data_IF_746277666960
#
_entry.id   IF_746277666960
#
_cell.length_a   1.000
_cell.length_b   1.000
_cell.length_c   1.000
_cell.angle_alpha   90.00
_cell.angle_beta   90.00
_cell.angle_gamma   90.00
#
_symmetry.space_group_name_H-M   'P 1'
#
loop_
_entity.id
_entity.type
_entity.pdbx_description
1 polymer ?
#
# COMPACT_ATOMS: atom_id res chain seq x y z
N UNK A 1 26.07 47.47 -49.44
CA UNK A 1 26.14 46.23 -48.61
C UNK A 1 26.63 45.19 -49.58
N UNK A 2 28.10 44.49 -49.58
CA UNK A 2 28.27 43.73 -50.34
C UNK A 2 27.56 42.65 -50.55
N UNK A 3 27.52 41.52 -51.66
CA UNK A 3 26.45 39.99 -51.56
C UNK A 3 26.77 39.37 -51.09
N UNK A 4 28.56 39.47 -50.42
CA UNK A 4 29.00 38.35 -49.83
C UNK A 4 28.47 38.53 -48.25
N UNK A 5 28.31 39.35 -48.02
CA UNK A 5 27.85 39.71 -45.79
C UNK A 5 26.63 39.89 -45.89
N UNK A 6 25.90 39.94 -47.02
CA UNK A 6 24.00 39.36 -47.17
C UNK A 6 24.30 37.84 -46.95
N UNK A 7 25.00 37.29 -47.75
CA UNK A 7 24.72 35.70 -47.80
C UNK A 7 25.08 34.99 -46.67
N UNK A 8 26.46 35.92 -46.15
CA UNK A 8 27.15 35.30 -44.75
C UNK A 8 25.96 35.32 -43.33
N UNK A 9 25.22 36.72 -43.57
CA UNK A 9 24.07 37.07 -42.24
C UNK A 9 23.28 35.97 -42.69
N UNK A 10 22.34 35.82 -43.65
CA UNK A 10 21.40 34.75 -44.48
C UNK A 10 21.77 33.22 -44.34
N UNK A 11 23.28 32.89 -43.95
CA UNK A 11 22.96 31.75 -43.24
C UNK A 11 23.38 31.48 -42.17
N UNK A 12 24.00 32.82 -42.00
CA UNK A 12 24.21 32.08 -40.50
C UNK A 12 22.77 32.59 -39.52
N UNK A 13 21.91 33.13 -39.96
CA UNK A 13 20.05 33.25 -39.32
C UNK A 13 19.68 31.99 -39.97
N UNK A 14 19.67 31.32 -41.32
CA UNK A 14 19.14 29.90 -40.78
C UNK A 14 20.19 28.69 -40.33
N UNK A 15 21.35 28.47 -39.72
CA UNK A 15 21.79 28.04 -38.79
C UNK A 15 21.11 27.92 -37.04
N UNK A 16 21.12 29.38 -37.26
CA UNK A 16 20.10 29.85 -35.90
C UNK A 16 18.75 29.40 -35.91
N UNK A 17 18.25 29.20 -36.58
CA UNK A 17 16.57 29.36 -36.99
C UNK A 17 16.36 27.19 -37.45
N UNK A 18 17.65 26.48 -37.34
CA UNK A 18 17.91 25.14 -37.68
C UNK A 18 17.72 24.53 -36.20
N UNK A 19 18.96 25.30 -35.50
CA UNK A 19 19.04 25.40 -33.93
C UNK A 19 17.67 24.95 -32.98
N UNK A 20 16.28 24.73 -33.70
CA UNK A 20 15.29 24.17 -32.54
C UNK A 20 15.86 22.78 -32.22
N UNK A 21 16.33 22.48 -31.02
CA UNK A 21 16.37 21.35 -30.60
C UNK A 21 15.39 20.47 -30.58
N UNK A 22 15.20 19.86 -31.26
CA UNK A 22 13.71 18.51 -30.40
C UNK A 22 14.48 18.70 -29.39
N UNK A 23 13.41 18.83 -28.30
CA UNK A 23 13.68 18.56 -27.04
C UNK A 23 13.41 16.84 -26.23
N UNK A 24 14.70 16.33 -26.60
CA UNK A 24 14.78 15.37 -25.94
C UNK A 24 14.20 15.08 -24.62
N UNK A 25 13.22 14.04 -24.38
CA UNK A 25 12.57 14.32 -22.84
C UNK A 25 13.66 14.71 -21.99
N UNK A 26 13.84 15.62 -20.76
CA UNK A 26 14.87 15.27 -19.63
C UNK A 26 14.43 14.79 -18.73
N UNK A 27 14.80 13.27 -18.50
CA UNK A 27 14.19 12.84 -16.94
C UNK A 27 15.45 13.89 -16.22
N UNK A 28 14.03 14.18 -15.41
CA UNK A 28 14.54 15.38 -13.95
C UNK A 28 15.23 14.05 -13.63
N UNK A 29 16.38 14.73 -12.66
CA UNK A 29 16.72 13.48 -12.08
C UNK A 29 16.11 13.09 -10.49
N UNK A 30 16.45 12.29 -10.07
CA UNK A 30 15.88 11.98 -8.10
C UNK A 30 16.43 13.81 -7.32
N UNK A 31 16.72 14.41 -7.52
CA UNK A 31 17.66 15.60 -7.01
C UNK A 31 16.84 16.93 -7.64
N UNK A 32 16.15 16.80 -8.71
CA UNK A 32 14.86 18.04 -9.21
C UNK A 32 13.86 18.25 -8.23
N UNK A 33 13.58 17.14 -7.78
CA UNK A 33 12.04 17.66 -6.75
C UNK A 33 10.79 17.52 -7.38
N UNK A 34 10.46 16.59 -8.25
CA UNK A 34 9.37 16.46 -8.28
C UNK A 34 8.17 16.27 -7.50
N UNK A 35 6.78 17.34 -7.23
CA UNK A 35 5.55 16.94 -7.00
C UNK A 35 4.53 15.93 -6.86
N UNK A 36 4.84 14.94 -5.82
CA UNK A 36 3.78 13.37 -5.22
C UNK A 36 3.33 13.96 -4.66
N UNK A 37 1.98 13.38 -4.64
CA UNK A 37 0.78 13.41 -3.66
C UNK A 37 0.26 12.65 -3.29
N UNK A 38 -0.41 12.35 -2.08
CA UNK A 38 -1.09 11.15 -1.72
C UNK A 38 -2.92 12.02 -1.42
N UNK A 39 -3.96 11.18 -1.97
CA UNK A 39 -5.25 11.87 -1.61
C UNK A 39 -6.13 10.09 -1.06
N UNK A 40 -6.86 10.98 0.03
CA UNK A 40 -7.96 9.87 0.53
C UNK A 40 -9.26 10.33 -0.12
N UNK A 41 -9.55 9.04 -0.44
CA UNK A 41 -11.38 9.06 -0.99
C UNK A 41 -12.38 8.50 -0.08
N UNK A 42 -13.44 8.93 -0.28
CA UNK A 42 -14.45 7.57 0.40
C UNK A 42 -15.74 7.75 -0.08
N UNK A 43 -16.81 6.94 -0.30
CA UNK A 43 -18.02 7.30 -0.37
C UNK A 43 -19.18 8.01 0.67
N UNK A 44 -19.44 9.03 0.18
CA UNK A 44 -19.87 10.09 1.04
C UNK A 44 -21.05 9.52 2.07
N UNK A 45 -21.58 8.45 2.33
CA UNK A 45 -22.74 8.18 3.23
C UNK A 45 -21.90 7.09 4.03
N UNK A 46 -20.37 6.94 3.43
CA UNK A 46 -19.60 5.77 3.99
C UNK A 46 -18.13 7.20 4.65
N UNK A 47 -18.45 8.18 4.60
CA UNK A 47 -17.44 8.97 5.14
C UNK A 47 -16.47 8.89 6.17
N UNK A 48 -15.47 8.91 5.82
CA UNK A 48 -14.08 8.76 6.84
C UNK A 48 -13.37 10.22 7.58
N UNK A 49 -12.91 10.15 9.04
CA UNK A 49 -12.21 11.30 9.39
C UNK A 49 -10.82 10.96 9.40
N UNK A 50 -9.60 11.18 8.42
CA UNK A 50 -8.24 10.35 8.85
C UNK A 50 -7.64 11.34 10.03
N UNK A 51 -7.10 10.67 10.95
CA UNK A 51 -6.28 10.97 11.95
C UNK A 51 -4.92 11.48 11.45
N UNK A 52 -4.47 10.75 10.18
CA UNK A 52 -2.93 11.21 9.89
C UNK A 52 -2.00 10.51 8.63
N UNK A 53 -1.71 11.21 8.01
CA UNK A 53 -0.77 10.24 6.50
C UNK A 53 0.70 10.69 7.20
N UNK A 54 1.03 8.94 7.25
CA UNK A 54 2.79 9.14 7.03
C UNK A 54 3.42 8.53 6.12
N UNK A 55 4.40 9.26 5.83
CA UNK A 55 5.35 8.85 4.93
C UNK A 55 6.84 8.63 5.39
N UNK A 56 7.07 7.44 5.14
CA UNK A 56 8.45 6.42 5.84
C UNK A 56 9.49 6.02 4.35
N UNK A 57 10.64 6.24 4.37
CA UNK A 57 11.49 6.66 3.73
C UNK A 57 12.63 5.90 4.17
N UNK A 58 13.41 4.70 4.57
CA UNK A 58 14.34 3.82 4.91
C UNK A 58 15.40 4.64 4.40
N UNK A 59 15.55 3.89 2.96
CA UNK A 59 16.58 4.34 2.32
C UNK A 59 17.22 6.05 2.61
N UNK A 60 16.78 6.96 3.27
CA UNK A 60 17.13 7.84 3.07
C UNK A 60 16.66 8.88 4.17
N UNK A 61 16.53 7.90 5.58
CA UNK A 61 16.38 8.16 6.74
C UNK A 61 15.63 8.98 6.99
N UNK A 62 13.73 8.83 6.71
CA UNK A 62 13.52 9.97 6.67
C UNK A 62 11.88 9.73 7.19
N UNK A 63 11.43 10.15 7.97
CA UNK A 63 9.97 9.93 8.21
C UNK A 63 8.99 11.56 8.20
N UNK A 64 7.90 11.51 7.38
CA UNK A 64 6.91 13.07 7.47
C UNK A 64 5.79 12.41 7.57
N UNK A 65 4.91 13.55 8.79
CA UNK A 65 3.85 13.70 8.22
C UNK A 65 2.85 14.18 7.19
N UNK A 66 2.54 13.70 6.16
CA UNK A 66 1.77 14.44 5.05
C UNK A 66 0.69 14.83 5.48
N UNK A 67 0.03 14.50 5.85
CA UNK A 67 -1.54 15.53 6.63
C UNK A 67 -1.38 15.23 7.92
N UNK A 68 -1.12 16.62 8.64
CA UNK A 68 -1.70 16.87 9.77
C UNK A 68 -3.85 16.43 10.28
N UNK A 69 -3.97 16.22 11.27
CA UNK A 69 -5.25 16.02 11.89
C UNK A 69 -5.94 17.25 11.75
N UNK A 70 -7.31 17.41 11.11
CA UNK A 70 -8.41 17.98 10.91
C UNK A 70 -7.64 19.49 9.83
N UNK A 71 -7.33 19.04 8.65
CA UNK A 71 -6.93 20.04 7.81
C UNK A 71 -7.95 20.06 6.54
N UNK A 72 -8.66 19.38 6.69
CA UNK A 72 -9.88 19.06 5.61
C UNK A 72 -11.69 18.76 5.67
N UNK A 73 -12.34 19.97 6.30
CA UNK A 73 -13.89 19.75 6.21
C UNK A 73 -14.53 19.95 4.87
N UNK A 74 -14.55 18.59 4.30
CA UNK A 74 -15.06 18.35 3.33
C UNK A 74 -16.40 18.84 2.99
N UNK A 75 -17.20 20.09 2.72
CA UNK A 75 -18.60 20.75 2.40
C UNK A 75 -19.21 19.65 1.58
N UNK A 76 -19.70 18.70 2.00
CA UNK A 76 -20.93 17.64 1.72
C UNK A 76 -21.89 18.55 0.29
N UNK A 77 -22.16 19.22 0.64
CA UNK A 77 -23.34 20.24 -0.30
C UNK A 77 -22.22 20.66 -1.25
N UNK A 78 -20.98 21.46 -0.64
CA UNK A 78 -20.56 21.71 -2.17
C UNK A 78 -19.80 20.84 -3.17
N UNK A 79 -19.33 19.45 -2.34
CA UNK A 79 -19.32 18.07 -3.35
C UNK A 79 -20.42 17.99 -4.29
N UNK A 80 -21.78 17.76 -3.74
CA UNK A 80 -23.08 17.39 -4.35
C UNK A 80 -23.38 18.58 -5.51
N UNK A 81 -23.03 19.73 -5.28
CA UNK A 81 -23.27 20.53 -6.41
C UNK A 81 -21.98 20.88 -7.41
N UNK A 82 -21.06 20.55 -6.76
CA UNK A 82 -19.93 20.64 -7.82
C UNK A 82 -19.87 19.21 -8.77
N UNK A 83 -20.50 18.35 -8.22
CA UNK A 83 -20.67 16.40 -8.93
C UNK A 83 -21.58 17.13 -10.27
N UNK A 84 -22.87 17.65 -9.50
CA UNK A 84 -24.03 18.00 -10.28
C UNK A 84 -23.40 19.10 -11.71
N UNK A 85 -22.44 20.04 -11.26
CA UNK A 85 -22.37 21.43 -12.16
C UNK A 85 -22.03 20.69 -12.98
N UNK A 86 -20.68 19.43 -12.79
CA UNK A 86 -20.15 18.83 -13.91
C UNK A 86 -21.10 17.71 -15.07
N UNK A 87 -22.19 18.07 -15.01
CA UNK A 87 -23.29 17.00 -15.30
C UNK A 87 -22.97 15.52 -14.86
N UNK A 88 -22.35 15.30 -13.83
CA UNK A 88 -22.24 13.65 -13.00
C UNK A 88 -23.51 13.08 -12.79
N UNK A 89 -23.92 12.25 -13.36
CA UNK A 89 -25.46 11.27 -12.18
C UNK A 89 -24.68 10.60 -10.97
N UNK A 90 -24.77 11.50 -9.76
CA UNK A 90 -24.04 11.65 -8.88
C UNK A 90 -24.68 10.54 -7.64
N UNK A 91 -24.26 9.28 -7.10
CA UNK A 91 -24.80 8.88 -6.65
C UNK A 91 -23.64 8.77 -5.32
N UNK A 92 -24.74 8.81 -3.95
CA UNK A 92 -23.77 9.53 -2.60
C UNK A 92 -22.57 7.86 -2.17
N UNK A 93 -22.58 6.56 -2.81
CA UNK A 93 -22.50 5.60 -2.40
C UNK A 93 -21.26 5.14 -3.57
N UNK A 94 -20.84 6.03 -4.24
CA UNK A 94 -20.32 6.18 -5.27
C UNK A 94 -18.80 6.47 -5.06
N UNK A 95 -17.21 5.68 -5.19
CA UNK A 95 -15.96 5.83 -4.58
C UNK A 95 -15.29 6.94 -5.55
N UNK A 96 -15.54 8.07 -5.37
CA UNK A 96 -14.79 8.82 -6.52
C UNK A 96 -13.24 9.23 -6.39
N UNK A 97 -12.49 8.78 -7.22
CA UNK A 97 -10.73 9.69 -6.80
C UNK A 97 -10.67 10.67 -7.73
N UNK A 98 -11.80 11.69 -8.12
CA UNK A 98 -12.13 12.61 -8.24
C UNK A 98 -11.88 13.48 -7.42
N UNK A 99 -12.17 13.30 -6.50
CA UNK A 99 -13.34 14.18 -4.78
C UNK A 99 -12.56 13.43 -3.66
N UNK A 100 -11.59 14.47 -3.12
CA UNK A 100 -10.95 13.88 -2.13
C UNK A 100 -11.12 14.39 -0.59
N UNK A 101 -11.47 13.50 0.92
CA UNK A 101 -11.64 13.90 1.91
C UNK A 101 -10.16 14.58 2.29
N UNK A 102 -9.02 14.11 1.79
CA UNK A 102 -7.98 14.83 2.67
C UNK A 102 -6.85 14.62 0.99
N UNK A 103 -5.97 15.57 0.91
CA UNK A 103 -4.59 15.43 0.27
C UNK A 103 -3.79 16.07 0.76
N UNK A 104 -2.45 15.13 1.04
CA UNK A 104 -1.40 15.76 1.02
C UNK A 104 -0.36 15.75 0.03
N UNK A 105 0.75 16.65 0.03
CA UNK A 105 1.57 17.28 -0.73
C UNK A 105 2.75 16.52 -0.66
N UNK A 106 3.97 16.61 -1.10
CA UNK A 106 5.27 16.18 -0.54
C UNK A 106 5.41 17.16 0.76
N UNK A 107 6.25 16.52 1.70
CA UNK A 107 7.63 17.88 2.00
C UNK A 107 8.36 18.44 1.28
N UNK A 108 8.33 19.76 1.85
CA UNK A 108 9.56 20.64 0.52
C UNK A 108 11.03 20.60 0.92
N UNK A 109 11.35 19.37 0.94
CA UNK A 109 12.54 18.82 0.93
C UNK A 109 12.72 17.48 0.43
N UNK A 110 12.01 16.66 0.26
CA UNK A 110 12.22 15.12 0.13
C UNK A 110 11.44 15.18 -1.05
N UNK A 111 11.85 14.89 -2.33
CA UNK A 111 12.16 14.84 -3.43
C UNK A 111 11.30 13.17 -4.01
N UNK A 112 11.66 12.47 -2.98
CA UNK A 112 11.17 10.71 -3.26
C UNK A 112 10.31 10.69 -2.84
N UNK A 113 9.27 9.59 -3.10
CA UNK A 113 8.03 9.81 -2.55
C UNK A 113 8.57 8.17 -1.15
N UNK A 114 7.53 7.98 -0.41
CA UNK A 114 7.71 7.06 0.97
C UNK A 114 8.30 5.57 0.21
N UNK A 115 8.91 4.79 0.56
CA UNK A 115 8.96 3.36 0.80
C UNK A 115 7.83 3.09 1.14
N UNK A 116 6.79 3.28 2.55
CA UNK A 116 5.86 3.15 3.23
C UNK A 116 4.65 4.26 3.62
N UNK A 117 3.52 4.34 3.52
CA UNK A 117 2.60 5.14 3.95
C UNK A 117 1.77 4.83 4.94
N UNK A 118 2.01 5.20 6.13
CA UNK A 118 0.66 5.15 6.94
C UNK A 118 -0.51 5.72 6.57
N UNK A 119 -1.27 5.00 6.65
CA UNK A 119 -2.74 5.70 6.81
C UNK A 119 -3.92 5.28 7.90
N UNK A 120 -4.14 6.04 8.26
CA UNK A 120 -4.80 6.23 9.91
C UNK A 120 -6.39 6.70 9.60
N UNK A 121 -7.45 6.10 10.02
CA UNK A 121 -8.86 6.78 9.66
C UNK A 121 -9.72 6.47 10.96
N UNK A 122 -10.76 7.03 11.02
CA UNK A 122 -12.20 7.17 11.74
C UNK A 122 -13.57 6.78 10.62
N UNK A 123 -13.69 5.24 10.49
CA UNK A 123 -14.90 4.99 9.83
C UNK A 123 -15.98 5.55 10.20
N UNK A 124 -16.78 6.95 9.80
CA UNK A 124 -17.82 7.49 10.31
C UNK A 124 -19.16 7.16 10.78
N UNK A 125 -19.08 6.06 9.46
CA UNK A 125 -20.91 5.37 9.79
C UNK A 125 -20.33 3.74 10.15
N UNK A 126 -19.03 3.40 10.74
CA UNK A 126 -19.44 2.05 11.66
C UNK A 126 -18.95 2.44 13.22
N UNK A 127 -18.60 4.07 12.96
CA UNK A 127 -17.88 4.28 14.36
C UNK A 127 -16.19 3.31 14.77
N UNK A 128 -15.77 3.33 13.74
CA UNK A 128 -14.59 1.95 13.96
C UNK A 128 -13.08 2.53 13.42
N UNK A 129 -12.27 2.15 13.95
CA UNK A 129 -10.71 2.56 13.40
C UNK A 129 -10.31 2.01 12.51
N UNK A 130 -9.44 2.07 11.29
CA UNK A 130 -8.39 1.64 10.87
C UNK A 130 -7.25 1.59 10.51
N UNK A 131 -6.38 1.11 10.33
CA UNK A 131 -5.20 1.94 9.55
C UNK A 131 -4.50 0.63 8.64
N UNK A 132 -3.81 1.19 7.44
CA UNK A 132 -3.32 0.49 6.31
C UNK A 132 -1.52 1.25 6.23
N UNK A 133 -0.96 -0.09 6.46
CA UNK A 133 0.29 0.48 6.15
C UNK A 133 0.66 -0.38 4.50
N UNK A 134 1.01 0.76 4.07
CA UNK A 134 0.48 0.63 2.41
C UNK A 134 2.64 0.47 1.81
N UNK A 135 3.25 -0.29 1.42
CA UNK A 135 4.31 -0.56 1.14
C UNK A 135 4.39 -0.28 -0.36
N UNK A 136 5.15 1.11 -1.11
CA UNK A 136 5.03 1.44 -2.30
C UNK A 136 6.49 0.28 -3.36
N UNK A 137 6.52 -0.30 -3.93
CA UNK A 137 6.86 -1.33 -4.97
C UNK A 137 7.74 0.11 -5.58
N UNK A 138 8.73 -0.18 -6.07
CA UNK A 138 10.15 0.51 -6.83
C UNK A 138 9.15 1.05 -8.05
N UNK A 139 8.69 0.42 -8.68
CA UNK A 139 7.75 0.63 -10.17
C UNK A 139 6.81 1.95 -9.74
N UNK A 140 5.81 1.47 -8.38
CA UNK A 140 5.13 2.71 -8.27
C UNK A 140 5.28 3.99 -7.73
N UNK A 141 6.90 3.80 -7.11
CA UNK A 141 7.82 4.80 -6.71
C UNK A 141 7.79 6.12 -7.93
N UNK A 142 8.56 4.82 -9.19
CA UNK A 142 8.78 5.66 -10.32
C UNK A 142 8.07 6.00 -10.81
N UNK A 143 6.42 5.64 -10.90
CA UNK A 143 5.68 5.77 -11.63
C UNK A 143 5.31 7.17 -10.93
N UNK A 144 5.15 7.54 -9.75
CA UNK A 144 4.50 8.46 -8.72
C UNK A 144 5.80 9.61 -9.10
N UNK A 145 6.68 9.65 -9.86
CA UNK A 145 8.21 10.27 -10.26
C UNK A 145 7.95 10.85 -11.83
N UNK A 146 6.92 10.09 -12.45
CA UNK A 146 6.79 10.41 -13.51
C UNK A 146 6.20 11.36 -14.59
N UNK A 147 7.57 12.21 -14.67
CA UNK A 147 7.01 13.55 -15.94
C UNK A 147 6.55 12.60 -17.20
N UNK A 148 5.37 13.44 -17.59
CA UNK A 148 5.20 13.63 -19.00
C UNK A 148 5.30 14.92 -19.43
N UNK A 149 6.17 14.88 -20.91
CA UNK A 149 6.43 16.40 -21.29
C UNK A 149 5.43 17.44 -21.00
N UNK A 150 5.47 18.33 -20.29
CA UNK A 150 4.66 19.60 -20.74
C UNK A 150 3.22 19.67 -20.71
N UNK A 151 2.32 20.54 -19.53
CA UNK A 151 1.58 20.97 -19.46
C UNK A 151 1.18 21.28 -21.02
N UNK A 152 -0.11 20.87 -21.80
CA UNK A 152 -0.85 21.79 -22.70
C UNK A 152 -0.51 22.98 -22.72
N UNK A 153 -0.09 23.83 -24.28
CA UNK A 153 0.43 25.61 -24.62
C UNK A 153 -0.56 25.66 -23.40
N UNK A 154 -0.26 26.40 -22.56
CA UNK A 154 -1.79 27.57 -21.55
C UNK A 154 -1.93 27.13 -20.63
N UNK A 155 -1.97 26.03 -20.24
CA UNK A 155 -2.16 25.41 -18.98
C UNK A 155 -0.82 25.06 -17.72
N UNK A 156 -0.18 26.20 -17.49
CA UNK A 156 1.05 26.00 -16.39
C UNK A 156 0.47 25.51 -15.35
N UNK A 157 1.20 24.37 -15.26
CA UNK A 157 0.72 23.51 -14.06
C UNK A 157 2.04 22.52 -13.66
N UNK A 158 2.72 22.47 -12.98
CA UNK A 158 3.82 21.32 -12.76
C UNK A 158 3.34 19.75 -12.92
N UNK A 159 3.89 18.88 -13.72
CA UNK A 159 2.87 17.24 -14.28
C UNK A 159 3.65 16.29 -12.81
N UNK A 160 2.81 16.19 -11.90
CA UNK A 160 3.06 15.39 -10.69
C UNK A 160 1.99 14.44 -10.93
N UNK A 161 2.07 13.18 -9.80
CA UNK A 161 1.42 11.99 -9.96
C UNK A 161 0.69 12.05 -8.32
N UNK A 162 -0.47 11.46 -8.74
CA UNK A 162 -1.45 11.27 -7.04
C UNK A 162 -1.39 10.06 -6.79
N UNK A 163 -0.76 9.49 -6.04
CA UNK A 163 -1.31 8.57 -5.00
C UNK A 163 -3.23 8.42 -4.45
N UNK A 164 -3.74 6.88 -4.79
CA UNK A 164 -5.24 7.37 -4.31
C UNK A 164 -5.53 6.23 -3.66
N UNK A 165 -6.12 6.59 -2.34
CA UNK A 165 -7.07 5.67 -1.51
C UNK A 165 -8.25 5.77 -1.08
N UNK A 166 -8.81 4.67 -1.97
CA UNK A 166 -10.52 4.88 -1.46
C UNK A 166 -11.09 3.61 -0.47
N UNK A 167 -11.19 4.87 0.45
CA UNK A 167 -11.68 3.73 1.47
C UNK A 167 -13.12 3.40 1.59
N UNK A 168 -13.54 2.17 1.85
CA UNK A 168 -14.70 1.44 2.21
C UNK A 168 -14.88 0.70 3.15
N UNK A 169 -16.58 0.59 3.53
CA UNK A 169 -16.69 0.11 4.67
C UNK A 169 -16.29 -1.25 4.94
N UNK A 170 -15.49 -1.85 6.05
CA UNK A 170 -15.15 -3.31 6.84
C UNK A 170 -13.29 -2.95 6.27
N UNK A 171 -13.14 -1.69 6.50
CA UNK A 171 -11.39 -1.51 5.81
C UNK A 171 -11.14 -1.93 4.63
N UNK A 172 -11.81 -2.32 3.37
CA UNK A 172 -11.50 -2.66 2.11
C UNK A 172 -10.95 -1.39 1.52
N UNK A 173 -9.63 -1.48 0.74
CA UNK A 173 -9.23 0.00 0.11
C UNK A 173 -8.65 -0.35 -1.85
N UNK A 174 -9.77 0.77 -2.11
CA UNK A 174 -9.03 0.69 -3.69
C UNK A 174 -8.09 1.64 -4.01
N UNK A 175 -6.76 1.46 -4.35
CA UNK A 175 -5.25 2.24 -4.52
C UNK A 175 -5.62 2.37 -6.03
N UNK A 176 -5.28 3.53 -6.25
CA UNK A 176 -5.26 4.44 -7.96
C UNK A 176 -4.14 5.34 -7.95
N UNK A 177 -3.34 5.32 -9.26
CA UNK A 177 -2.71 6.43 -9.37
C UNK A 177 -3.29 7.16 -10.40
N UNK A 178 -3.06 8.72 -10.10
CA UNK A 178 -3.59 9.97 -11.03
C UNK A 178 -2.45 10.65 -11.50
N UNK A 179 -2.90 10.44 -12.75
CA UNK A 179 -1.73 10.93 -13.40
C UNK A 179 -2.01 13.26 -13.67
N UNK A 180 -1.41 14.22 -13.17
CA UNK A 180 -1.89 14.98 -13.35
C UNK A 180 -2.19 15.85 -15.05
N UNK A 181 -1.00 14.87 -15.86
CA UNK A 181 -0.75 15.12 -16.97
C UNK A 181 -1.75 14.43 -17.77
N UNK A 182 -2.09 13.04 -17.69
CA UNK A 182 -2.80 13.12 -18.42
C UNK A 182 -4.92 13.20 -18.20
N UNK A 183 -4.39 13.55 -17.28
CA UNK A 183 -6.63 13.19 -16.15
C UNK A 183 -6.83 12.38 -16.16
N UNK A 184 -6.24 11.04 -15.91
CA UNK A 184 -6.62 9.84 -16.16
C UNK A 184 -6.16 9.32 -14.91
N UNK A 185 -6.73 8.59 -14.23
CA UNK A 185 -6.81 7.33 -13.02
C UNK A 185 -6.73 5.87 -13.18
N UNK A 186 -5.23 4.85 -13.09
CA UNK A 186 -5.29 3.63 -13.41
C UNK A 186 -5.65 3.15 -12.28
N UNK A 187 -6.01 2.15 -11.83
CA UNK A 187 -6.33 1.28 -10.87
C UNK A 187 -4.83 0.77 -10.70
N UNK A 188 -4.39 0.32 -9.23
CA UNK A 188 -3.40 -0.15 -8.68
C UNK A 188 -3.51 -1.64 -8.47
N UNK A 189 -4.49 -1.78 -7.07
CA UNK A 189 -5.09 -2.67 -6.39
C UNK A 189 -5.84 -2.65 -5.36
N UNK A 190 -6.41 -3.86 -4.90
CA UNK A 190 -7.02 -3.66 -3.77
C UNK A 190 -6.36 -4.35 -2.95
N UNK A 191 -6.60 -3.52 -1.63
CA UNK A 191 -5.74 -3.32 -0.08
C UNK A 191 -6.86 -3.72 0.93
N UNK A 192 -6.31 -4.42 2.09
CA UNK A 192 -7.40 -4.39 3.02
C UNK A 192 -6.67 -3.81 4.31
N UNK A 193 -7.29 -3.11 5.09
CA UNK A 193 -6.69 -2.31 6.41
C UNK A 193 -6.90 -3.41 7.24
N UNK A 194 -6.13 -3.43 8.32
CA UNK A 194 -6.06 -3.77 9.91
C UNK A 194 -6.96 -3.16 10.30
N UNK A 195 -7.97 -3.55 11.07
CA UNK A 195 -9.06 -2.85 12.42
C UNK A 195 -10.49 -4.05 12.06
N UNK A 196 -11.35 -4.09 12.27
CA UNK A 196 -11.66 -2.67 13.30
C UNK A 196 -11.21 -2.80 14.76
N UNK A 197 -10.43 -1.32 14.86
CA UNK A 197 -10.68 -1.02 16.26
C UNK A 197 -11.30 -0.11 17.09
N UNK A 198 -11.65 -0.18 17.88
CA UNK A 198 -12.06 0.65 18.88
C UNK A 198 -11.38 2.10 19.58
N UNK A 199 -10.25 1.87 19.53
CA UNK A 199 -9.47 3.21 19.88
C UNK A 199 -8.65 4.18 18.71
N UNK A 200 -8.23 5.18 19.01
CA UNK A 200 -7.87 6.10 18.32
C UNK A 200 -6.70 6.37 17.74
N UNK A 201 -6.09 6.05 17.16
CA UNK A 201 -4.35 5.74 16.95
C UNK A 201 -3.54 7.42 17.25
N UNK A 202 -4.20 8.43 17.55
CA UNK A 202 -4.04 9.85 17.91
C UNK A 202 -4.04 10.16 18.74
N UNK A 203 -3.36 9.79 20.35
CA UNK A 203 -3.22 9.95 21.90
C UNK A 203 -4.26 11.15 22.07
N UNK A 204 -3.53 12.21 21.50
CA UNK A 204 -4.44 13.43 21.74
C UNK A 204 -5.35 13.94 21.83
N UNK A 205 -6.42 12.98 21.20
CA UNK A 205 -7.95 13.44 20.56
C UNK A 205 -8.75 12.72 21.10
N UNK A 206 -9.19 13.90 21.87
CA UNK A 206 -11.12 13.93 22.94
C UNK A 206 -11.61 12.91 21.79
N UNK A 207 -11.66 11.56 22.68
CA UNK A 207 -13.23 10.74 22.42
C UNK A 207 -14.23 11.31 21.70
N UNK A 208 -15.04 12.35 22.79
CA UNK A 208 -15.89 13.45 22.66
C UNK A 208 -16.09 13.70 20.83
N UNK A 209 -14.98 14.31 20.15
CA UNK A 209 -14.77 15.01 18.80
C UNK A 209 -15.21 13.61 18.17
N UNK A 210 -14.39 12.58 17.94
CA UNK A 210 -14.78 11.16 17.06
C UNK A 210 -16.26 10.83 17.27
N UNK A 211 -16.78 10.85 18.73
CA UNK A 211 -18.18 10.64 18.81
C UNK A 211 -19.23 11.38 18.29
N UNK A 212 -18.74 12.62 18.43
CA UNK A 212 -19.74 14.37 17.80
C UNK A 212 -19.69 13.88 16.11
N UNK A 213 -18.63 13.32 15.33
CA UNK A 213 -18.72 13.06 14.27
C UNK A 213 -19.39 12.20 13.69
N UNK A 214 -19.22 11.26 14.41
CA UNK A 214 -19.69 9.60 14.03
C UNK A 214 -21.50 10.04 14.31
N UNK A 215 -21.85 10.60 14.96
CA UNK A 215 -23.36 11.23 15.70
C UNK A 215 -23.89 11.95 14.18
N UNK A 216 -23.00 13.20 13.87
CA UNK A 216 -23.50 13.92 12.46
C UNK A 216 -23.84 12.89 11.63
N UNK A 217 -22.73 12.52 11.59
CA UNK A 217 -23.07 11.33 10.37
C UNK A 217 -24.60 10.68 10.55
N UNK A 218 -24.67 9.87 11.31
CA UNK A 218 -25.85 9.29 11.42
C UNK A 218 -27.21 10.27 11.46
N UNK A 219 -27.14 11.17 12.07
CA UNK A 219 -28.32 12.26 12.43
C UNK A 219 -28.96 12.89 10.56
N UNK A 220 -27.59 13.11 9.95
CA UNK A 220 -27.35 13.38 8.34
C UNK A 220 -28.27 12.44 7.92
N UNK A 221 -27.86 11.19 7.68
CA UNK A 221 -28.16 9.78 7.06
C UNK A 221 -29.90 9.65 7.16
N UNK A 222 -29.98 9.68 8.59
CA UNK A 222 -31.91 8.83 9.15
C UNK A 222 -32.59 10.19 8.66
N UNK A 223 -31.73 11.60 8.30
CA UNK A 223 -33.02 12.62 7.73
C UNK A 223 -33.37 12.74 6.67
N UNK A 224 -32.29 11.65 5.86
CA UNK A 224 -32.69 11.35 4.43
C UNK A 224 -33.52 9.86 4.45
N UNK A 225 -33.51 9.26 5.50
CA UNK A 225 -34.68 8.04 5.32
C UNK A 225 -33.26 7.29 4.68
N UNK A 226 -31.96 7.18 5.11
CA UNK A 226 -30.99 6.69 4.74
C UNK A 226 -30.38 5.47 5.76
N UNK A 227 -30.83 3.99 5.44
CA UNK A 227 -30.28 2.83 6.08
C UNK A 227 -28.87 2.49 5.63
N UNK A 228 -27.74 2.83 6.74
CA UNK A 228 -26.35 2.41 6.60
C UNK A 228 -26.09 0.54 6.30
N UNK A 229 -26.40 0.11 7.56
CA UNK A 229 -26.62 -1.09 8.13
C UNK A 229 -27.18 -2.06 7.70
N UNK A 230 -27.79 -3.38 7.73
CA UNK A 230 -26.53 -3.86 7.12
C UNK A 230 -26.24 -3.32 5.33
N UNK A 231 -25.02 -3.33 5.29
CA UNK A 231 -24.64 -2.09 3.67
C UNK A 231 -25.72 -3.22 2.64
N UNK A 232 -26.20 -2.74 1.43
CA UNK A 232 -26.51 -3.22 0.26
C UNK A 232 -25.82 -3.98 -0.97
N UNK A 233 -25.95 -5.02 -0.91
CA UNK A 233 -24.85 -5.55 -1.66
C UNK A 233 -24.20 -5.06 -3.06
N UNK A 234 -25.51 -4.51 -3.83
CA UNK A 234 -25.63 -3.44 -4.89
C UNK A 234 -24.63 -2.29 -4.30
N UNK A 235 -24.99 -1.75 -3.85
CA UNK A 235 -23.82 -0.77 -3.53
C UNK A 235 -22.62 -0.79 -2.73
N UNK A 236 -22.44 -1.97 -2.10
CA UNK A 236 -21.06 -2.39 -1.70
C UNK A 236 -20.42 -2.73 -3.02
N UNK A 237 -21.00 -3.20 -3.71
CA UNK A 237 -20.28 -3.69 -5.78
C UNK A 237 -20.37 -2.41 -6.14
N UNK A 238 -21.09 -1.65 -6.10
CA UNK A 238 -21.09 0.05 -6.60
C UNK A 238 -19.64 0.47 -6.01
N UNK A 239 -19.55 0.22 -4.66
CA UNK A 239 -17.91 1.42 -4.24
C UNK A 239 -16.91 0.70 -5.24
N UNK A 240 -17.32 -0.80 -5.19
CA UNK A 240 -15.71 -1.50 -5.16
C UNK A 240 -15.66 -1.00 -6.94
N UNK A 241 -16.78 -1.00 -7.48
CA UNK A 241 -16.61 -0.81 -8.95
C UNK A 241 -16.70 0.47 -9.74
N UNK A 242 -16.85 1.53 -9.20
CA UNK A 242 -17.14 3.21 -9.13
C UNK A 242 -16.16 3.77 -9.84
N UNK A 243 -15.22 2.67 -10.68
CA UNK A 243 -14.04 3.58 -11.28
C UNK A 243 -13.71 2.14 -12.50
N UNK A 244 -14.12 1.71 -12.81
CA UNK A 244 -14.19 0.65 -14.20
C UNK A 244 -14.36 0.88 -15.46
N UNK A 245 -13.96 1.73 -15.69
CA UNK A 245 -14.11 2.12 -16.94
C UNK A 245 -13.41 0.98 -18.34
N UNK A 246 -14.07 0.19 -18.68
CA UNK A 246 -13.99 -0.47 -19.76
C UNK A 246 -12.77 -1.42 -20.19
N UNK A 247 -12.87 -3.00 -20.04
CA UNK A 247 -12.46 -4.34 -20.48
C UNK A 247 -13.25 -5.08 -20.25
N UNK A 248 -14.31 -5.41 -21.17
CA UNK A 248 -14.57 -7.06 -21.07
C UNK A 248 -14.35 -8.14 -19.97
N UNK A 249 -14.90 -8.88 -19.25
CA UNK A 249 -14.55 -9.87 -18.45
C UNK A 249 -13.70 -10.48 -19.39
N UNK A 250 -11.96 -10.80 -19.46
CA UNK A 250 -11.45 -11.77 -19.46
C UNK A 250 -12.15 -13.28 -19.08
N UNK A 251 -12.79 -14.44 -19.21
CA UNK A 251 -13.17 -15.87 -18.74
C UNK A 251 -12.28 -15.61 -17.61
N UNK A 252 -13.03 -16.01 -16.63
CA UNK A 252 -12.55 -16.56 -14.61
C UNK A 252 -11.61 -17.31 -15.18
N UNK A 253 -10.01 -16.82 -14.55
CA UNK A 253 -9.34 -17.16 -14.44
C UNK A 253 -9.62 -18.79 -13.55
N UNK A 254 -9.21 -19.73 -13.54
CA UNK A 254 -9.06 -21.15 -12.90
C UNK A 254 -8.68 -20.54 -11.46
N UNK A 255 -9.15 -20.69 -10.51
CA UNK A 255 -8.64 -20.44 -8.98
C UNK A 255 -6.82 -21.10 -9.43
N UNK A 256 -6.19 -20.29 -9.16
CA UNK A 256 -4.40 -20.89 -9.16
C UNK A 256 -4.75 -21.44 -7.63
N UNK A 257 -4.39 -22.64 -7.50
CA UNK A 257 -4.56 -23.42 -6.24
C UNK A 257 -4.11 -22.46 -5.06
N UNK A 258 -5.12 -21.88 -3.93
CA UNK A 258 -4.49 -21.69 -2.65
C UNK A 258 -3.67 -21.71 -2.50
N UNK A 259 -2.36 -21.42 -2.34
CA UNK A 259 -1.03 -21.65 -1.34
C UNK A 259 -1.48 -21.66 -0.45
N UNK A 260 -1.69 -22.68 0.57
CA UNK A 260 -1.61 -23.05 2.02
C UNK A 260 -0.33 -22.68 2.45
N UNK A 261 -0.71 -21.79 3.47
CA UNK A 261 1.16 -21.54 4.32
C UNK A 261 1.59 -22.95 4.51
N UNK A 262 2.89 -23.01 4.38
CA UNK A 262 3.64 -24.14 4.50
C UNK A 262 4.12 -24.53 5.89
N UNK A 263 4.18 -25.18 6.58
CA UNK A 263 3.82 -25.60 7.87
C UNK A 263 2.71 -25.62 8.67
N UNK A 264 1.56 -24.62 7.85
CA UNK A 264 0.38 -24.40 8.75
C UNK A 264 -0.32 -25.69 9.74
N UNK A 265 -0.12 -26.23 9.52
CA UNK A 265 -0.86 -27.73 10.20
C UNK A 265 -0.25 -27.61 12.13
N UNK A 266 0.87 -26.41 12.49
CA UNK A 266 1.44 -26.19 13.62
C UNK A 266 0.11 -25.80 14.47
N UNK A 267 0.24 -25.79 15.83
CA UNK A 267 -0.25 -25.67 16.48
C UNK A 267 -0.32 -23.80 16.83
N UNK A 268 0.01 -23.49 15.84
CA UNK A 268 0.37 -21.62 16.17
C UNK A 268 -0.86 -20.70 17.33
N UNK A 269 -1.91 -21.64 17.96
CA UNK A 269 -2.85 -20.88 19.00
C UNK A 269 -2.28 -20.85 20.79
N UNK A 270 -0.73 -21.88 20.22
CA UNK A 270 -0.27 -21.70 21.80
C UNK A 270 0.16 -20.45 21.95
N UNK A 271 -0.48 -19.70 23.01
CA UNK A 271 0.77 -18.32 23.43
C UNK A 271 2.07 -19.05 23.96
N UNK A 272 3.73 -18.93 23.32
CA UNK A 272 4.68 -19.28 24.01
C UNK A 272 4.84 -17.69 24.15
N UNK A 273 5.63 -17.69 25.58
CA UNK A 273 6.91 -16.55 25.75
C UNK A 273 7.76 -17.10 25.80
N UNK A 274 8.83 -16.45 24.97
CA UNK A 274 10.02 -16.74 25.43
C UNK A 274 10.83 -16.29 26.20
N UNK A 275 11.55 -17.07 27.16
CA UNK A 275 12.44 -16.53 28.53
C UNK A 275 13.30 -15.63 27.83
N UNK A 276 13.44 -14.49 28.86
CA UNK A 276 13.91 -13.21 28.23
C UNK A 276 15.43 -13.70 29.01
N UNK A 277 16.53 -13.41 27.72
CA UNK A 277 17.47 -13.89 27.52
C UNK A 277 18.31 -15.10 27.18
N UNK A 278 16.97 -15.97 27.19
CA UNK A 278 17.28 -17.40 26.47
C UNK A 278 17.73 -16.81 24.43
N UNK A 279 18.44 -17.87 23.95
CA UNK A 279 18.78 -17.61 22.03
C UNK A 279 17.17 -17.64 21.48
N UNK A 280 15.96 -18.07 21.84
CA UNK A 280 15.20 -17.74 20.90
C UNK A 280 14.81 -16.74 21.60
N UNK A 281 14.72 -16.06 22.69
CA UNK A 281 14.30 -14.66 22.80
C UNK A 281 15.19 -13.13 22.09
N UNK A 282 16.69 -14.04 21.84
CA UNK A 282 17.12 -12.96 21.54
C UNK A 282 17.29 -12.70 19.64
N UNK A 283 17.17 -13.94 18.81
CA UNK A 283 16.82 -14.32 17.67
C UNK A 283 15.28 -13.46 17.04
N UNK A 284 14.11 -13.75 18.11
CA UNK A 284 12.75 -12.79 18.45
C UNK A 284 12.93 -11.43 18.24
N UNK A 285 14.44 -10.92 18.78
CA UNK A 285 14.58 -9.49 18.86
C UNK A 285 15.24 -9.24 17.63
N UNK A 286 16.13 -10.20 17.69
CA UNK A 286 17.15 -9.65 16.16
C UNK A 286 16.03 -9.38 15.06
N UNK A 287 15.13 -10.41 14.76
CA UNK A 287 14.23 -10.39 13.83
C UNK A 287 13.50 -9.36 13.70
N UNK A 288 13.05 -8.99 14.79
CA UNK A 288 11.91 -7.63 14.87
C UNK A 288 12.90 -6.47 15.31
N UNK A 289 14.06 -6.46 15.12
CA UNK A 289 14.96 -5.21 15.35
C UNK A 289 15.60 -5.02 13.73
N UNK A 290 15.60 -5.90 13.09
CA UNK A 290 16.63 -6.06 11.99
C UNK A 290 15.74 -6.70 10.60
N UNK A 291 14.50 -7.50 10.82
CA UNK A 291 13.93 -7.76 9.68
C UNK A 291 12.98 -7.65 9.87
N UNK A 292 12.29 -6.35 9.90
CA UNK A 292 11.11 -6.31 10.58
C UNK A 292 9.77 -6.51 9.70
N UNK A 293 10.37 -6.46 8.52
CA UNK A 293 9.38 -6.35 7.27
C UNK A 293 9.06 -8.22 6.64
N UNK A 294 9.98 -9.16 7.68
CA UNK A 294 10.10 -10.73 7.79
C UNK A 294 9.04 -10.85 8.67
N UNK A 295 9.46 -10.66 10.02
CA UNK A 295 9.30 -10.66 11.19
C UNK A 295 7.08 -10.16 11.47
N UNK A 296 6.62 -9.61 10.71
CA UNK A 296 5.13 -9.39 10.00
C UNK A 296 4.68 -10.36 9.54
N UNK A 297 5.47 -10.91 8.42
CA UNK A 297 4.51 -11.35 7.55
C UNK A 297 4.47 -13.33 8.04
N UNK A 298 5.04 -13.40 9.17
CA UNK A 298 5.30 -14.49 10.36
C UNK A 298 4.39 -14.69 11.09
N UNK A 299 3.40 -15.67 11.23
CA UNK A 299 2.48 -15.76 12.46
C UNK A 299 2.68 -16.27 13.56
N UNK A 300 2.35 -15.61 14.55
CA UNK A 300 2.61 -15.71 15.96
C UNK A 300 4.16 -15.93 15.80
N UNK A 301 5.08 -15.85 15.68
CA UNK A 301 6.39 -15.34 15.52
C UNK A 301 7.34 -16.01 16.49
N UNK A 302 6.81 -15.78 17.60
CA UNK A 302 7.55 -16.22 19.24
C UNK A 302 7.47 -18.05 19.50
N UNK A 303 5.62 -18.10 19.09
CA UNK A 303 5.65 -19.54 18.78
C UNK A 303 6.27 -20.69 17.53
N UNK A 304 6.42 -19.74 16.83
CA UNK A 304 6.99 -20.11 15.49
C UNK A 304 8.71 -20.65 16.07
N UNK A 305 9.28 -19.07 16.21
CA UNK A 305 10.89 -19.53 16.55
C UNK A 305 10.69 -20.90 17.86
N UNK A 306 9.92 -20.81 18.72
CA UNK A 306 9.75 -21.91 19.77
C UNK A 306 9.56 -23.45 19.83
N UNK A 307 8.78 -23.56 18.31
CA UNK A 307 8.49 -24.87 17.41
C UNK A 307 9.46 -25.41 16.72
N UNK A 308 10.07 -24.36 15.97
CA UNK A 308 11.24 -24.57 14.60
C UNK A 308 12.39 -24.94 15.97
N UNK A 309 12.55 -24.41 16.74
CA UNK A 309 13.74 -24.49 17.89
C UNK A 309 14.03 -25.74 18.46
N UNK A 310 12.72 -26.68 18.97
CA UNK A 310 12.57 -27.84 19.27
C UNK A 310 12.99 -28.89 18.16
N UNK A 311 11.92 -28.63 16.99
CA UNK A 311 12.63 -29.28 15.54
C UNK A 311 13.97 -29.39 15.50
N UNK A 312 15.20 -28.81 15.52
CA UNK A 312 16.26 -28.48 15.48
C UNK A 312 17.21 -28.83 16.39
N UNK A 313 16.49 -29.13 17.51
CA UNK A 313 17.06 -29.89 18.96
C UNK A 313 16.95 -30.61 18.77
N UNK A 314 15.71 -32.25 18.25
CA UNK A 314 15.68 -32.91 17.92
C UNK A 314 16.52 -33.61 16.83
N UNK A 315 16.86 -32.47 15.83
CA UNK A 315 18.28 -33.52 14.92
C UNK A 315 19.70 -33.06 15.23
N UNK A 316 19.39 -32.55 16.58
CA UNK A 316 21.26 -32.70 16.83
C UNK A 316 22.32 -31.29 16.35
N UNK A 317 21.29 -30.38 15.59
CA UNK A 317 21.89 -29.13 14.93
C UNK A 317 22.64 -28.40 16.65
N UNK A 318 24.09 -27.41 15.90
CA UNK A 318 24.45 -26.93 16.09
C UNK A 318 23.65 -25.51 16.46
N UNK A 319 24.30 -24.38 16.56
CA UNK A 319 23.64 -22.98 16.90
C UNK A 319 23.66 -22.23 15.75
N UNK A 320 24.49 -22.46 14.89
CA UNK A 320 24.24 -21.97 13.99
C UNK A 320 23.48 -22.42 13.07
N UNK A 321 23.77 -23.73 13.14
CA UNK A 321 22.24 -24.80 12.25
C UNK A 321 21.05 -24.58 12.88
N UNK A 322 21.18 -24.37 13.81
CA UNK A 322 19.28 -24.18 14.94
C UNK A 322 18.69 -22.63 14.55
N UNK A 323 19.74 -21.76 14.20
CA UNK A 323 19.48 -20.24 13.95
C UNK A 323 19.10 -20.63 12.63
N UNK A 324 19.71 -20.90 11.53
CA UNK A 324 19.33 -20.94 10.05
C UNK A 324 17.98 -21.70 9.88
N UNK A 325 17.73 -23.17 10.57
CA UNK A 325 16.54 -24.24 10.55
C UNK A 325 15.67 -23.13 11.10
N UNK A 326 15.54 -22.44 11.91
CA UNK A 326 14.64 -21.58 12.41
C UNK A 326 14.04 -20.48 11.16
N UNK A 327 15.17 -20.30 11.11
CA UNK A 327 14.65 -18.70 9.46
C UNK A 327 14.26 -19.34 8.53
N UNK A 328 14.81 -20.98 8.12
CA UNK A 328 13.71 -21.87 6.93
C UNK A 328 12.42 -22.13 7.08
N UNK A 329 12.03 -22.07 8.18
CA UNK A 329 10.56 -22.83 9.24
C UNK A 329 9.73 -21.33 8.72
N UNK A 330 9.94 -20.22 9.14
CA UNK A 330 9.58 -18.93 9.41
C UNK A 330 9.17 -18.42 8.00
N UNK A 331 10.29 -18.40 7.32
CA UNK A 331 10.89 -17.99 5.83
C UNK A 331 9.65 -19.35 4.60
N UNK A 332 9.51 -20.53 5.09
CA UNK A 332 8.23 -21.23 4.50
C UNK A 332 7.20 -20.31 5.18
N UNK A 333 6.59 -20.39 6.26
CA UNK A 333 5.57 -20.01 6.49
C UNK A 333 4.93 -18.39 6.66
N UNK A 334 5.87 -17.85 6.59
CA UNK A 334 5.65 -16.45 6.04
C UNK A 334 5.68 -16.31 4.13
N UNK A 335 6.42 -17.09 3.87
CA UNK A 335 6.34 -17.65 2.23
C UNK A 335 7.26 -15.73 1.29
N UNK A 336 8.15 -15.83 2.38
CA UNK A 336 9.21 -14.72 2.23
C UNK A 336 10.64 -15.42 2.25
N UNK A 337 10.90 -15.40 0.92
CA UNK A 337 12.35 -15.36 0.22
C UNK A 337 13.22 -15.05 1.24
N UNK A 338 14.22 -16.19 1.57
CA UNK A 338 15.31 -16.39 2.21
C UNK A 338 16.80 -15.02 2.05
N UNK A 339 16.67 -14.21 1.06
CA UNK A 339 17.18 -13.12 0.80
C UNK A 339 16.77 -11.69 1.56
N UNK A 340 14.90 -12.00 1.50
CA UNK A 340 14.75 -10.73 2.46
C UNK A 340 15.04 -10.87 3.93
N UNK A 341 15.55 -12.19 4.63
CA UNK A 341 16.05 -12.18 5.77
C UNK A 341 17.43 -11.95 6.11
N UNK A 342 18.15 -12.79 5.16
CA UNK A 342 19.56 -12.03 4.87
C UNK A 342 20.19 -10.58 5.24
N UNK A 343 19.82 -9.62 4.86
CA UNK A 343 19.93 -8.07 4.88
C UNK A 343 20.14 -7.41 6.20
N UNK A 344 18.70 -8.05 6.97
CA UNK A 344 18.24 -7.52 8.37
C UNK A 344 19.31 -8.38 9.16
N UNK A 345 19.51 -9.46 9.34
CA UNK A 345 20.56 -10.82 10.23
C UNK A 345 22.00 -11.19 10.04
N UNK A 346 22.53 -10.38 8.48
CA UNK A 346 23.87 -10.29 8.18
C UNK A 346 24.11 -11.50 7.96
N UNK A 347 23.18 -12.85 6.94
CA UNK A 347 23.56 -14.11 6.31
C UNK A 347 24.08 -13.92 5.62
N UNK A 348 25.04 -14.62 5.78
CA UNK A 348 26.07 -14.77 4.27
C UNK A 348 25.86 -15.60 3.28
N UNK A 349 26.14 -15.40 2.37
CA UNK A 349 25.66 -16.06 1.01
C UNK A 349 25.20 -17.60 1.24
N UNK A 350 26.31 -18.28 1.57
CA UNK A 350 26.09 -19.79 1.59
C UNK A 350 24.62 -19.85 3.20
N UNK A 351 25.04 -19.42 4.11
CA UNK A 351 23.71 -19.33 4.83
C UNK A 351 22.19 -18.50 3.96
N UNK A 352 22.16 -17.71 3.26
CA UNK A 352 20.84 -17.30 2.63
C UNK A 352 20.47 -18.83 1.39
N UNK A 353 21.93 -19.06 0.96
CA UNK A 353 21.20 -20.60 0.31
C UNK A 353 20.59 -21.76 0.61
N UNK A 354 20.93 -22.00 2.07
CA UNK A 354 20.84 -22.99 2.52
C UNK A 354 19.28 -22.87 3.56
N UNK A 355 19.22 -21.58 4.05
CA UNK A 355 17.48 -21.25 4.32
C UNK A 355 16.68 -21.37 3.25
N UNK A 356 16.72 -20.67 2.26
CA UNK A 356 16.25 -20.81 1.00
C UNK A 356 16.20 -21.99 0.65
N UNK A 357 16.81 -23.13 0.56
CA UNK A 357 17.36 -24.96 0.25
C UNK A 357 16.15 -25.32 1.17
N UNK A 358 15.98 -25.20 2.36
CA UNK A 358 15.40 -25.77 3.45
C UNK A 358 14.05 -25.21 3.44
N UNK A 359 13.46 -23.82 3.35
CA UNK A 359 12.38 -23.49 2.90
C UNK A 359 11.42 -24.19 2.15
N UNK A 360 11.83 -24.35 1.41
CA UNK A 360 11.81 -24.86 -0.58
C UNK A 360 11.20 -26.02 -0.34
N UNK A 361 12.48 -26.87 0.51
CA UNK A 361 11.73 -28.74 0.76
C UNK A 361 10.58 -28.64 1.82
N UNK A 362 10.61 -27.69 3.19
CA UNK A 362 9.20 -27.78 3.48
C UNK A 362 7.96 -27.25 2.91
N UNK A 363 8.05 -26.70 2.02
CA UNK A 363 6.62 -26.52 0.78
C UNK A 363 6.88 -27.38 -0.01
N UNK A 364 7.29 -28.00 -0.54
CA UNK A 364 7.81 -29.34 -1.08
C UNK A 364 7.12 -30.62 -0.45
N UNK A 365 7.12 -30.83 0.91
CA UNK A 365 6.93 -31.95 2.00
C UNK A 365 5.31 -31.66 2.14
N UNK A 366 5.22 -30.60 2.43
CA UNK A 366 3.43 -30.25 2.68
C UNK A 366 2.42 -30.13 1.67
N UNK A 367 2.99 -29.80 0.26
CA UNK A 367 2.56 -30.23 -1.17
C UNK A 367 2.35 -32.09 -1.61
N UNK A 368 2.93 -33.05 -0.80
CA UNK A 368 3.28 -33.93 -1.16
C UNK A 368 2.16 -34.51 -0.35
N UNK A 369 1.99 -33.89 1.02
CA UNK A 369 0.39 -34.09 1.90
C UNK A 369 -0.42 -33.71 1.44
N UNK A 370 -0.67 -32.78 1.00
CA UNK A 370 -1.55 -32.64 1.26
C UNK A 370 -2.04 -33.43 -0.52
N UNK A 371 -1.16 -33.72 -1.76
CA UNK A 371 -1.87 -34.53 -2.68
C UNK A 371 -2.09 -36.15 -2.48
N UNK A 372 -1.77 -36.80 -1.21
CA UNK A 372 -1.89 -37.93 -0.76
C UNK A 372 -3.23 -38.18 -0.07
N UNK A 373 -3.25 -36.74 0.64
CA UNK A 373 -5.18 -36.66 1.14
C UNK A 373 -5.71 -36.51 0.45
N UNK A 374 -5.73 -36.12 -0.54
CA UNK A 374 -6.81 -35.79 -1.64
C UNK A 374 -6.85 -37.56 -2.59
N UNK A 375 -5.96 -37.90 -2.60
CA UNK A 375 -6.29 -39.14 -3.26
C UNK A 375 -7.00 -40.01 -2.49
N UNK A 376 -6.98 -40.26 -0.97
CA UNK A 376 -7.94 -41.27 -0.16
C UNK A 376 -9.40 -41.42 -0.33
N UNK A 377 -9.49 -39.60 -0.48
CA UNK A 377 -11.04 -39.31 -0.41
C UNK A 377 -11.73 -39.54 -1.40
N UNK A 378 -11.27 -40.22 -2.82
CA UNK A 378 -11.77 -40.63 -3.65
C UNK A 378 -12.52 -42.26 -4.38
N UNK A 379 -11.93 -42.95 -3.10
CA UNK A 379 -12.02 -44.07 -3.34
C UNK A 379 -13.36 -44.56 -1.43
N UNK A 380 -14.70 -43.81 -1.86
CA UNK A 380 -15.75 -45.18 -1.60
C UNK A 380 -16.89 -44.26 -2.15
#
# INVERSE_FOLDING_TARGET
MSIRKVCLLVTLTVIFLLSACKSVPRELTRDEGMPWSVGITAPLYYGVEVEHIWGINDSQDWTSILIPPNTYRVNFEERKQRAISRGAKWDPYILSPRVFNATAQQPAWKVTPPEELFVAWLSLAEGKFYRLNYRLSDELQKKMLRLKNAPKPGEGGECGNKLIFGLIPGGEVSVWLWSYCDLEYSFVEYVQASGPFDYAFYPDRNTEYYASLTKRLREKVTAQNVQLFPIPEDKLALMRNSNAKQKKLPPKPTPAPKLTHCWAEKPYNLKVKLEIGSPQHQLSRRIWNNAYDFAVKVRYLDTGIHLAWQEAEEKGFNDQQRELWVLARLSAQGQVPATQIAKGLELNSVEVKQVQTWADDFCRADSKLLSSSQNETNLE
#
